data_IF_061316617386
#
_entry.id   IF_061316617386
#
_cell.length_a   1.000
_cell.length_b   1.000
_cell.length_c   1.000
_cell.angle_alpha   90.00
_cell.angle_beta   90.00
_cell.angle_gamma   90.00
#
_symmetry.space_group_name_H-M   'P 1'
#
loop_
_entity.id
_entity.type
_entity.pdbx_description
1 polymer ?
#
# COMPACT_ATOMS: atom_id res chain seq x y z
N UNK A 1 1.44 13.51 8.43
CA UNK A 1 2.21 13.70 7.84
C UNK A 1 2.35 12.24 6.86
N UNK A 2 2.74 12.31 5.83
CA UNK A 2 2.66 11.15 4.80
C UNK A 2 3.76 10.34 5.01
N UNK A 3 3.26 8.89 5.41
CA UNK A 3 4.94 7.89 5.77
C UNK A 3 6.01 7.93 4.64
N UNK A 4 7.17 7.96 5.77
CA UNK A 4 8.28 8.39 4.40
C UNK A 4 8.89 6.51 3.49
N UNK A 5 10.03 6.75 2.67
CA UNK A 5 9.49 5.66 1.81
C UNK A 5 10.64 4.53 2.85
N UNK A 6 11.43 5.28 3.84
CA UNK A 6 11.89 4.16 4.97
C UNK A 6 11.06 3.55 5.87
N UNK A 7 10.37 4.09 6.20
CA UNK A 7 9.14 3.90 7.27
C UNK A 7 8.34 2.51 6.16
N UNK A 8 7.80 2.83 4.91
CA UNK A 8 7.32 1.94 4.04
C UNK A 8 7.86 0.54 4.17
N UNK A 9 9.09 0.97 3.60
CA UNK A 9 10.33 0.12 3.23
C UNK A 9 10.25 -1.30 4.68
N UNK A 10 10.29 -0.49 6.22
CA UNK A 10 9.95 -1.47 7.17
C UNK A 10 8.91 -1.85 7.48
N UNK A 11 7.69 -1.66 6.85
CA UNK A 11 6.58 -2.34 6.86
C UNK A 11 6.66 -3.32 5.91
N UNK A 12 6.93 -3.68 4.95
CA UNK A 12 7.29 -5.13 3.95
C UNK A 12 7.88 -6.14 4.81
N UNK A 13 8.68 -5.94 6.28
CA UNK A 13 8.83 -7.06 6.87
C UNK A 13 10.48 -7.18 6.87
N UNK A 14 11.01 -7.93 7.25
CA UNK A 14 12.86 -8.66 7.08
C UNK A 14 12.49 -9.18 6.13
N UNK A 15 13.67 -8.19 4.79
CA UNK A 15 14.12 -8.49 3.82
C UNK A 15 15.64 -8.62 3.83
N UNK A 16 16.17 -9.15 2.66
CA UNK A 16 17.33 -8.44 2.46
C UNK A 16 17.83 -7.24 1.78
N UNK A 17 18.81 -7.36 1.81
CA UNK A 17 19.75 -5.47 1.43
C UNK A 17 18.81 -5.82 0.18
N UNK A 18 19.70 -6.63 -0.76
CA UNK A 18 19.65 -6.97 -2.17
C UNK A 18 17.94 -6.47 -2.98
N UNK A 19 17.34 -7.33 -1.85
CA UNK A 19 15.97 -7.25 -1.92
C UNK A 19 14.97 -6.33 -1.77
N UNK A 20 15.67 -5.23 -0.98
CA UNK A 20 15.14 -3.95 -0.27
C UNK A 20 15.91 -2.89 -1.49
N UNK A 21 16.94 -3.73 -2.27
CA UNK A 21 17.18 -2.57 -3.43
C UNK A 21 16.11 -3.13 -4.94
N UNK A 22 15.41 -4.14 -4.66
CA UNK A 22 15.42 -4.61 -5.97
C UNK A 22 13.93 -3.59 -5.54
N UNK A 23 12.72 -3.78 -4.62
CA UNK A 23 11.77 -3.37 -4.46
C UNK A 23 11.55 -2.02 -4.09
N UNK A 24 12.67 -1.30 -3.61
CA UNK A 24 12.68 0.51 -3.50
C UNK A 24 12.17 0.82 -4.24
N UNK A 25 12.55 0.70 -5.99
CA UNK A 25 11.86 1.94 -7.30
C UNK A 25 9.83 1.39 -7.31
N UNK A 26 9.45 0.06 -6.70
CA UNK A 26 7.88 -0.18 -6.97
C UNK A 26 7.41 0.39 -5.72
N UNK A 27 8.18 0.56 -4.42
CA UNK A 27 7.03 1.17 -2.84
C UNK A 27 7.34 2.20 -3.23
N UNK A 28 8.23 3.03 -3.90
CA UNK A 28 8.11 4.61 -4.13
C UNK A 28 7.26 5.25 -5.26
N UNK A 29 6.65 4.11 -6.00
CA UNK A 29 5.96 4.60 -6.90
C UNK A 29 4.51 4.22 -6.46
N UNK A 30 4.48 2.98 -5.25
CA UNK A 30 2.80 3.05 -5.00
C UNK A 30 2.73 4.09 -3.66
N UNK A 31 3.81 4.83 -2.98
CA UNK A 31 3.62 5.91 -2.34
C UNK A 31 3.23 7.20 -2.60
N UNK A 32 3.37 7.47 -4.07
CA UNK A 32 3.19 8.58 -5.21
C UNK A 32 1.96 8.38 -5.47
N UNK A 33 1.74 7.37 -6.22
CA UNK A 33 -0.14 7.07 -6.38
C UNK A 33 -0.66 7.00 -4.97
N UNK A 34 -0.36 6.44 -4.01
CA UNK A 34 -1.33 6.70 -2.70
C UNK A 34 -1.73 8.33 -2.41
N UNK A 35 -0.06 8.93 -2.33
CA UNK A 35 -0.45 10.51 -2.23
C UNK A 35 -1.39 10.89 -3.10
N UNK A 36 -1.29 10.81 -4.44
CA UNK A 36 -2.20 11.63 -5.44
C UNK A 36 -3.64 10.84 -5.48
N UNK A 37 -3.93 9.72 -4.72
CA UNK A 37 -5.34 9.41 -4.51
C UNK A 37 -6.04 9.99 -3.18
N UNK A 38 -4.90 10.15 -2.07
CA UNK A 38 -5.62 10.81 -1.01
C UNK A 38 -5.53 12.09 -1.25
N UNK A 39 -4.88 12.92 -2.10
CA UNK A 39 -5.02 14.58 -2.22
C UNK A 39 -5.95 14.53 -3.19
N UNK A 40 -6.65 13.85 -3.99
CA UNK A 40 -8.25 13.40 -5.08
C UNK A 40 -8.89 13.39 -3.79
N UNK A 41 -9.03 12.20 -3.43
CA UNK A 41 -10.13 12.23 -1.99
C UNK A 41 -10.04 13.24 -1.47
N UNK A 42 -9.75 13.90 -0.82
CA UNK A 42 -9.83 15.09 0.04
C UNK A 42 -9.90 15.85 -0.60
N UNK A 43 -9.84 16.85 -1.95
CA UNK A 43 -10.68 17.43 -2.46
C UNK A 43 -12.11 17.35 -3.11
N UNK A 44 -12.19 16.20 -3.62
CA UNK A 44 -13.77 15.76 -4.76
C UNK A 44 -14.44 14.90 -3.48
N UNK A 45 -13.91 14.01 -2.43
CA UNK A 45 -15.51 13.63 -2.13
C UNK A 45 -15.87 14.35 -0.70
N UNK A 46 -17.26 13.86 -0.65
CA UNK A 46 -18.04 14.56 0.47
C UNK A 46 -17.40 14.09 1.92
N UNK A 47 -17.60 14.52 2.85
CA UNK A 47 -16.91 13.91 4.33
C UNK A 47 -18.07 12.21 4.39
N UNK A 48 -19.19 11.70 3.73
CA UNK A 48 -20.06 11.15 3.68
C UNK A 48 -20.15 10.09 2.72
N UNK A 49 -18.83 10.32 2.44
CA UNK A 49 -18.16 9.11 1.38
C UNK A 49 -17.50 8.39 1.99
N UNK A 50 -18.08 6.56 2.41
CA UNK A 50 -17.28 6.22 3.06
C UNK A 50 -15.79 5.42 2.46
N UNK A 51 -15.31 5.47 3.47
CA UNK A 51 -13.70 5.59 3.07
C UNK A 51 -13.74 4.25 1.81
N UNK A 52 -12.51 4.12 1.37
CA UNK A 52 -12.24 2.89 0.66
C UNK A 52 -11.48 2.12 1.30
N UNK A 53 -12.16 0.99 1.57
CA UNK A 53 -11.73 -0.14 2.91
C UNK A 53 -11.40 -1.21 1.84
N UNK A 54 -9.68 -1.14 0.90
CA UNK A 54 -9.24 -2.07 0.49
C UNK A 54 -8.98 -3.24 1.30
N UNK A 55 -9.81 -4.33 1.58
CA UNK A 55 -9.43 -5.64 2.03
C UNK A 55 -8.66 -6.09 0.93
N UNK A 56 -7.20 -6.36 1.43
CA UNK A 56 -6.43 -7.15 0.84
C UNK A 56 -6.35 -8.18 1.07
N UNK A 57 -7.16 -9.11 0.84
CA UNK A 57 -7.41 -10.18 0.85
C UNK A 57 -5.81 -11.65 0.73
N UNK A 58 -5.68 -11.41 2.01
CA UNK A 58 -4.39 -12.40 2.01
C UNK A 58 -5.25 -13.86 1.37
N UNK A 59 -4.38 -14.06 0.28
CA UNK A 59 -4.97 -15.75 -0.34
C UNK A 59 -5.46 -16.26 0.56
N UNK A 60 -6.85 -16.60 0.84
CA UNK A 60 -7.44 -17.76 1.35
C UNK A 60 -7.01 -18.73 0.24
N UNK A 61 -6.13 -19.81 0.62
CA UNK A 61 -6.27 -21.21 0.14
C UNK A 61 -7.56 -21.40 -0.52
N UNK A 62 -7.46 -21.36 -1.97
CA UNK A 62 -8.00 -21.90 -3.01
C UNK A 62 -7.72 -23.34 -3.05
N UNK A 63 -7.32 -23.99 -1.68
CA UNK A 63 -7.14 -25.37 -1.79
C UNK A 63 -8.77 -26.06 -1.58
N UNK A 64 -8.97 -26.78 -2.85
CA UNK A 64 -10.10 -27.85 -2.93
C UNK A 64 -10.57 -28.25 -1.37
N UNK A 65 -12.21 -28.41 -1.22
CA UNK A 65 -12.69 -29.47 -0.53
C UNK A 65 -12.14 -31.32 -1.26
N UNK A 66 -11.82 -31.86 -0.91
CA UNK A 66 -11.68 -33.56 -0.97
C UNK A 66 -13.31 -33.60 -1.39
#
# INVERSE_FOLDING_TARGET
MPLSLEARMQMIGPISEDHAETVRPTVEAWAARAENLAIFCNKALSPETSPITAFVSSEILWRKPS
#
